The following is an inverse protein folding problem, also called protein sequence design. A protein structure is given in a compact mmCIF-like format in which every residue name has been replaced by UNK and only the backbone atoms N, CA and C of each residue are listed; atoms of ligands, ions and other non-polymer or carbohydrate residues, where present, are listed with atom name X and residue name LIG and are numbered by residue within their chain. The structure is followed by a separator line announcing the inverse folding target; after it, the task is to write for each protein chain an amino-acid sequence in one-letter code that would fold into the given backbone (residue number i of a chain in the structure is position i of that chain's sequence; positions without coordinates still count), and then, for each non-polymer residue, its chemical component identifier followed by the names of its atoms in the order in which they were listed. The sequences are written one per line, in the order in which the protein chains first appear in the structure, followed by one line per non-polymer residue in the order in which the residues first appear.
data_IF_823371374094
#
_entry.id   IF_823371374094
#
_cell.length_a   1.000
_cell.length_b   1.000
_cell.length_c   1.000
_cell.angle_alpha   90.00
_cell.angle_beta   90.00
_cell.angle_gamma   90.00
#
_symmetry.space_group_name_H-M   'P 1'
#
loop_
_entity.id
_entity.type
_entity.pdbx_description
1 polymer ?
#
# COMPACT_ATOMS: atom_id res chain seq x y z
N UNK A 1 21.56 -7.17 -53.10
CA UNK A 1 21.11 -6.43 -51.89
C UNK A 1 21.79 -7.40 -50.37
N UNK A 2 21.90 -6.44 -49.65
CA UNK A 2 22.83 -6.59 -48.66
C UNK A 2 22.24 -7.13 -47.35
N UNK A 3 20.90 -7.72 -47.91
CA UNK A 3 20.49 -8.67 -46.75
C UNK A 3 19.72 -8.15 -45.44
N UNK A 4 19.41 -6.38 -45.71
CA UNK A 4 18.76 -5.83 -44.64
C UNK A 4 19.29 -5.51 -43.17
N UNK A 5 18.49 -4.83 -42.21
CA UNK A 5 19.36 -5.00 -40.90
C UNK A 5 19.38 -6.51 -40.14
N UNK A 6 21.01 -6.51 -39.69
CA UNK A 6 21.08 -7.08 -39.04
C UNK A 6 21.58 -6.82 -37.33
N UNK A 7 20.73 -7.57 -36.72
CA UNK A 7 20.50 -7.29 -34.96
C UNK A 7 21.41 -8.33 -34.63
N UNK A 8 22.37 -7.67 -33.87
CA UNK A 8 22.99 -8.56 -32.73
C UNK A 8 22.50 -8.25 -31.22
N UNK A 9 21.82 -8.92 -30.33
CA UNK A 9 22.32 -9.28 -29.18
C UNK A 9 23.25 -9.78 -28.37
N UNK A 10 23.57 -8.84 -27.36
CA UNK A 10 24.93 -9.40 -26.79
C UNK A 10 24.66 -10.49 -25.43
N UNK A 11 23.46 -9.78 -24.72
CA UNK A 11 22.84 -11.17 -23.90
C UNK A 11 21.39 -11.62 -24.01
N UNK A 12 20.88 -12.07 -23.30
CA UNK A 12 19.74 -12.14 -23.24
C UNK A 12 19.20 -11.33 -21.40
N UNK A 13 17.92 -10.13 -21.99
CA UNK A 13 17.12 -10.01 -20.98
C UNK A 13 16.38 -10.73 -20.43
N UNK A 14 16.46 -10.51 -18.63
CA UNK A 14 15.31 -10.83 -18.02
C UNK A 14 14.42 -11.39 -18.63
N UNK A 15 13.47 -10.52 -19.69
CA UNK A 15 11.96 -10.48 -20.03
C UNK A 15 11.86 -10.55 -21.08
N UNK A 16 11.55 -11.72 -21.35
CA UNK A 16 11.24 -12.39 -23.43
C UNK A 16 10.55 -10.95 -23.96
N UNK A 17 10.25 -10.09 -23.14
CA UNK A 17 9.24 -8.86 -24.33
C UNK A 17 10.42 -8.09 -24.95
N UNK A 18 11.71 -7.90 -23.91
CA UNK A 18 12.43 -6.75 -24.34
C UNK A 18 13.68 -7.14 -25.29
N UNK A 19 13.76 -8.94 -25.20
CA UNK A 19 14.43 -9.36 -26.38
C UNK A 19 13.90 -9.45 -27.61
N UNK A 20 12.14 -9.75 -27.79
CA UNK A 20 11.49 -9.36 -28.78
C UNK A 20 11.31 -7.95 -29.40
N UNK A 21 11.43 -7.07 -28.52
CA UNK A 21 11.38 -5.46 -29.20
C UNK A 21 12.58 -5.24 -29.83
N UNK A 22 14.26 -5.85 -29.02
CA UNK A 22 14.88 -5.85 -30.07
C UNK A 22 14.83 -6.28 -31.46
N UNK A 23 14.43 -7.70 -31.79
CA UNK A 23 14.48 -8.20 -33.01
C UNK A 23 13.62 -7.83 -33.85
N UNK A 24 12.47 -7.10 -33.27
CA UNK A 24 11.43 -6.51 -33.97
C UNK A 24 12.08 -5.23 -34.72
N UNK A 25 12.81 -4.80 -34.33
CA UNK A 25 14.00 -3.71 -35.06
C UNK A 25 14.18 -3.97 -36.61
N UNK A 26 14.74 -5.26 -36.98
CA UNK A 26 14.57 -5.60 -38.21
C UNK A 26 13.64 -6.32 -39.06
N UNK A 27 13.45 -6.11 -40.34
CA UNK A 27 12.61 -6.69 -41.05
C UNK A 27 11.05 -6.06 -40.91
N UNK A 28 10.85 -5.41 -40.88
CA UNK A 28 10.10 -4.59 -41.23
C UNK A 28 9.18 -4.38 -41.81
N UNK A 29 7.55 -4.30 -42.05
CA UNK A 29 7.51 -4.90 -43.17
C UNK A 29 7.53 -6.03 -44.72
N UNK A 30 7.80 -6.55 -44.34
CA UNK A 30 8.40 -7.80 -44.88
C UNK A 30 9.75 -7.67 -45.74
N UNK A 31 10.52 -6.28 -44.80
CA UNK A 31 12.16 -6.16 -45.40
C UNK A 31 12.55 -7.28 -45.16
N UNK A 32 14.06 -7.68 -45.87
CA UNK A 32 14.82 -9.02 -45.35
C UNK A 32 15.67 -8.11 -44.01
N UNK A 33 15.78 -8.92 -43.11
CA UNK A 33 16.83 -8.52 -41.61
C UNK A 33 16.90 -10.10 -40.74
N UNK A 34 17.66 -9.76 -40.22
CA UNK A 34 18.49 -11.09 -39.29
C UNK A 34 18.29 -10.47 -38.04
N UNK A 35 18.42 -11.62 -36.85
CA UNK A 35 18.49 -11.28 -35.44
C UNK A 35 18.92 -12.37 -34.64
N UNK A 36 20.50 -12.48 -34.06
CA UNK A 36 21.25 -13.41 -33.33
C UNK A 36 21.42 -12.87 -32.33
N UNK A 37 21.60 -13.67 -31.50
CA UNK A 37 21.90 -13.53 -29.75
C UNK A 37 22.69 -14.18 -29.46
N UNK A 38 24.26 -13.82 -28.75
CA UNK A 38 24.78 -14.47 -27.94
C UNK A 38 25.04 -14.24 -26.48
N UNK A 39 25.58 -15.32 -26.46
CA UNK A 39 25.26 -15.68 -24.33
C UNK A 39 26.24 -16.27 -24.09
N UNK A 40 27.05 -15.75 -22.73
CA UNK A 40 27.64 -16.44 -21.76
C UNK A 40 27.09 -16.92 -21.02
N UNK A 41 27.58 -18.07 -20.38
CA UNK A 41 27.37 -18.97 -19.07
C UNK A 41 27.50 -17.54 -18.41
N UNK A 42 28.83 -16.85 -17.83
CA UNK A 42 29.45 -15.72 -17.00
C UNK A 42 28.21 -14.39 -17.10
N UNK A 43 26.72 -14.06 -18.05
CA UNK A 43 25.89 -13.17 -17.93
C UNK A 43 25.02 -13.44 -16.76
N UNK A 44 24.78 -12.01 -16.61
CA UNK A 44 23.82 -12.14 -15.20
C UNK A 44 22.72 -13.07 -15.22
N UNK A 45 21.50 -13.43 -16.08
CA UNK A 45 20.57 -14.12 -16.51
C UNK A 45 21.30 -15.67 -16.11
N UNK A 46 22.35 -16.53 -16.54
CA UNK A 46 22.71 -17.20 -16.53
C UNK A 46 23.63 -17.73 -15.08
N UNK A 47 24.17 -16.76 -14.40
CA UNK A 47 24.59 -16.90 -13.11
C UNK A 47 23.58 -16.92 -12.43
N UNK A 48 22.19 -16.57 -12.08
CA UNK A 48 21.17 -16.36 -11.30
C UNK A 48 20.55 -17.99 -12.03
N UNK A 49 20.75 -18.59 -12.72
CA UNK A 49 20.25 -19.83 -13.26
C UNK A 49 20.90 -20.86 -13.47
N UNK A 50 22.34 -20.48 -13.60
CA UNK A 50 23.51 -21.61 -13.49
C UNK A 50 23.40 -22.98 -11.98
N UNK A 51 22.25 -23.64 -12.46
CA UNK A 51 22.15 -24.66 -11.34
C UNK A 51 23.18 -25.58 -11.52
N UNK A 52 23.48 -25.94 -10.70
CA UNK A 52 24.51 -26.99 -10.84
C UNK A 52 24.29 -28.36 -11.76
N UNK A 53 22.99 -28.71 -12.37
CA UNK A 53 22.73 -29.56 -13.27
C UNK A 53 22.93 -28.84 -14.66
N UNK A 54 23.04 -27.41 -15.10
CA UNK A 54 23.74 -26.86 -16.49
C UNK A 54 25.36 -27.01 -16.52
N UNK A 55 25.73 -26.38 -15.50
CA UNK A 55 27.15 -27.02 -15.74
C UNK A 55 27.21 -28.16 -15.75
N UNK A 56 26.70 -29.36 -14.94
CA UNK A 56 27.35 -30.10 -15.01
C UNK A 56 27.19 -31.03 -16.57
N UNK A 57 25.75 -30.77 -16.81
CA UNK A 57 25.68 -31.14 -18.51
C UNK A 57 26.94 -30.42 -19.89
N UNK A 58 26.95 -29.43 -19.49
CA UNK A 58 28.17 -28.24 -20.20
C UNK A 58 29.08 -29.46 -19.92
N UNK A 59 29.88 -29.63 -18.96
CA UNK A 59 30.70 -30.50 -18.61
C UNK A 59 30.59 -32.06 -19.45
N UNK A 60 30.02 -32.64 -18.94
CA UNK A 60 29.38 -33.90 -19.63
C UNK A 60 29.42 -34.12 -21.57
N UNK A 61 29.29 -32.47 -21.72
CA UNK A 61 29.29 -32.17 -23.48
C UNK A 61 30.76 -32.39 -23.83
N UNK A 62 31.49 -31.88 -23.22
CA UNK A 62 32.87 -32.00 -23.69
C UNK A 62 33.45 -31.28 -24.36
N UNK A 63 32.82 -29.70 -23.92
CA UNK A 63 33.01 -28.77 -25.06
C UNK A 63 34.26 -27.86 -24.69
N UNK A 64 35.28 -27.42 -25.84
CA UNK A 64 36.41 -26.94 -25.87
C UNK A 64 36.17 -25.68 -25.09
N UNK A 65 36.91 -24.91 -24.99
CA UNK A 65 37.00 -23.59 -25.02
C UNK A 65 37.20 -22.67 -26.27
N UNK A 66 36.17 -22.07 -26.62
CA UNK A 66 36.22 -21.04 -27.42
C UNK A 66 34.27 -21.60 -28.78
N UNK A 67 34.64 -22.94 -28.65
CA UNK A 67 33.39 -23.74 -29.50
C UNK A 67 32.11 -23.03 -29.01
N UNK A 68 31.39 -22.57 -30.17
CA UNK A 68 29.96 -22.18 -30.34
C UNK A 68 29.29 -23.54 -29.87
N UNK A 69 28.22 -23.15 -28.74
CA UNK A 69 27.08 -24.22 -28.81
C UNK A 69 25.81 -23.63 -28.97
N UNK A 70 25.72 -24.27 -30.14
CA UNK A 70 23.55 -24.45 -30.83
C UNK A 70 23.38 -25.76 -30.48
N UNK A 71 22.57 -25.61 -29.02
CA UNK A 71 21.71 -26.67 -29.14
C UNK A 71 20.42 -26.16 -28.68
N UNK A 72 19.42 -27.28 -28.86
CA UNK A 72 18.07 -27.03 -28.85
C UNK A 72 17.54 -27.10 -27.22
N UNK A 73 18.38 -27.66 -26.57
CA UNK A 73 18.43 -27.89 -25.22
C UNK A 73 18.48 -26.85 -24.35
N UNK A 74 19.89 -26.36 -24.58
CA UNK A 74 20.59 -25.30 -23.99
C UNK A 74 19.43 -23.70 -24.31
N UNK A 75 19.31 -23.50 -25.48
CA UNK A 75 18.07 -22.39 -25.63
C UNK A 75 16.57 -22.87 -25.09
N UNK A 76 16.18 -23.74 -24.98
CA UNK A 76 15.38 -24.19 -23.95
C UNK A 76 15.21 -23.88 -22.26
N UNK A 77 17.13 -24.32 -21.39
CA UNK A 77 17.00 -23.78 -20.91
C UNK A 77 17.04 -22.30 -20.21
N UNK A 78 17.70 -21.50 -21.21
CA UNK A 78 17.59 -19.95 -20.92
C UNK A 78 16.45 -19.56 -21.20
N UNK A 79 15.18 -20.07 -21.84
CA UNK A 79 13.64 -19.58 -22.01
C UNK A 79 13.37 -19.77 -20.76
N UNK A 80 13.11 -21.18 -19.80
CA UNK A 80 12.68 -21.30 -18.89
C UNK A 80 13.35 -20.58 -17.51
N UNK A 81 14.78 -20.09 -17.78
CA UNK A 81 15.25 -19.04 -16.77
C UNK A 81 14.78 -18.06 -17.01
N UNK A 82 14.14 -17.09 -18.10
CA UNK A 82 13.76 -16.17 -18.30
C UNK A 82 12.25 -16.06 -18.15
N UNK A 83 11.80 -17.10 -17.96
CA UNK A 83 10.19 -17.41 -17.41
C UNK A 83 10.17 -17.55 -15.50
N UNK A 84 11.21 -17.84 -15.56
CA UNK A 84 10.81 -17.86 -14.00
C UNK A 84 11.66 -16.64 -12.99
N UNK A 85 12.52 -16.00 -14.11
CA UNK A 85 12.44 -14.80 -13.27
C UNK A 85 11.05 -13.68 -13.58
N UNK A 86 10.66 -13.55 -14.56
CA UNK A 86 9.23 -12.99 -14.86
C UNK A 86 8.42 -13.64 -14.08
N UNK A 87 8.06 -15.04 -13.74
CA UNK A 87 7.20 -15.24 -12.64
C UNK A 87 7.46 -14.47 -11.43
N UNK A 88 8.86 -14.35 -11.28
CA UNK A 88 9.76 -14.08 -9.62
C UNK A 88 9.26 -12.15 -9.84
N UNK A 89 9.53 -11.73 -10.50
CA UNK A 89 9.01 -10.25 -11.15
C UNK A 89 7.69 -9.98 -10.79
N UNK A 90 6.83 -10.87 -11.47
CA UNK A 90 5.50 -10.89 -11.28
C UNK A 90 5.00 -11.25 -9.43
N UNK A 91 5.68 -11.84 -9.01
CA UNK A 91 5.34 -12.38 -7.49
C UNK A 91 5.83 -10.94 -6.87
N UNK A 92 6.81 -10.48 -6.66
CA UNK A 92 7.63 -9.56 -6.08
C UNK A 92 6.16 -7.84 -6.25
N UNK A 93 5.59 -7.61 -7.73
CA UNK A 93 5.23 -6.96 -8.12
C UNK A 93 3.32 -6.80 -7.43
N UNK A 94 3.15 -8.23 -7.39
CA UNK A 94 1.78 -9.04 -6.26
C UNK A 94 2.18 -8.28 -4.89
N UNK A 95 2.93 -8.84 -4.67
CA UNK A 95 3.06 -8.47 -3.20
C UNK A 95 3.62 -6.78 -2.23
N UNK A 96 3.58 -6.09 -3.84
CA UNK A 96 4.21 -4.38 -3.15
C UNK A 96 2.45 -3.82 -3.94
N UNK A 97 2.02 -4.69 -4.57
CA UNK A 97 0.29 -4.03 -4.49
C UNK A 97 -0.44 -4.41 -3.32
N UNK A 98 -0.20 -5.89 -3.03
CA UNK A 98 -1.08 -6.10 -1.27
C UNK A 98 -0.31 -5.18 -0.63
N UNK A 99 0.66 -5.20 -0.46
CA UNK A 99 1.13 -3.70 0.49
C UNK A 99 0.29 -2.31 0.36
N UNK A 100 0.19 -2.04 -0.74
CA UNK A 100 0.01 -0.88 -1.66
C UNK A 100 -1.59 -0.58 -1.01
N UNK A 101 -2.12 -1.82 -1.25
CA UNK A 101 -3.65 -1.84 -1.44
C UNK A 101 -4.48 -1.59 0.23
N UNK A 102 -3.67 -1.65 1.52
CA UNK A 102 -3.89 -1.74 2.80
C UNK A 102 -4.05 -0.05 2.63
N UNK A 103 -2.42 0.59 2.18
CA UNK A 103 -2.26 1.90 2.51
C UNK A 103 -3.18 2.72 1.91
N UNK A 104 -3.89 2.28 0.56
CA UNK A 104 -4.58 2.72 -0.35
C UNK A 104 -6.31 2.99 0.15
N UNK A 105 -6.35 1.93 0.78
CA UNK A 105 -8.01 2.03 1.75
C UNK A 105 -8.01 2.63 2.81
N UNK A 106 -6.65 3.27 3.69
CA UNK A 106 -6.12 4.11 4.37
C UNK A 106 -6.23 5.11 4.18
N UNK A 107 -5.89 5.52 2.82
CA UNK A 107 -5.26 6.86 2.12
C UNK A 107 -6.85 7.21 1.59
N UNK A 108 -7.85 6.33 1.13
CA UNK A 108 -9.07 6.86 0.58
C UNK A 108 -10.04 7.14 2.23
N UNK A 109 -9.91 6.74 2.82
CA UNK A 109 -10.75 7.50 3.81
C UNK A 109 -10.31 8.42 4.61
N UNK A 110 -8.91 8.46 4.78
CA UNK A 110 -8.54 9.80 5.40
C UNK A 110 -8.92 10.77 4.22
N UNK A 111 -8.82 11.00 3.06
CA UNK A 111 -8.74 12.06 2.11
C UNK A 111 -10.10 11.97 1.90
N UNK A 112 -10.92 11.29 2.32
CA UNK A 112 -12.55 11.76 2.25
C UNK A 112 -12.96 12.51 3.09
N UNK A 113 -12.43 12.06 4.59
CA UNK A 113 -12.69 12.64 5.53
C UNK A 113 -12.24 14.26 5.42
N UNK A 114 -10.91 14.13 5.29
CA UNK A 114 -10.61 15.77 4.80
C UNK A 114 -11.30 16.26 3.72
N UNK A 115 -11.55 15.84 2.43
CA UNK A 115 -12.76 16.70 1.50
C UNK A 115 -13.81 17.21 2.38
N UNK A 116 -14.43 16.14 3.18
CA UNK A 116 -15.49 16.71 3.74
C UNK A 116 -14.96 18.09 4.42
N UNK A 117 -14.40 18.04 5.43
CA UNK A 117 -13.93 18.92 6.54
C UNK A 117 -13.57 20.26 5.57
N UNK A 118 -12.84 20.12 4.24
CA UNK A 118 -12.77 21.07 3.77
C UNK A 118 -13.97 21.66 3.10
N UNK A 119 -14.92 21.26 2.55
CA UNK A 119 -16.17 21.67 2.23
C UNK A 119 -17.41 22.39 2.88
N UNK A 120 -16.71 22.00 4.30
CA UNK A 120 -17.87 22.39 5.06
C UNK A 120 -19.08 21.26 5.49
N UNK A 121 -19.24 20.30 4.45
CA UNK A 121 -20.50 19.18 4.45
C UNK A 121 -20.33 18.12 5.23
N UNK A 122 -21.54 18.33 6.45
CA UNK A 122 -21.47 17.01 7.26
C UNK A 122 -20.82 17.02 8.54
N UNK A 123 -19.38 17.94 8.65
CA UNK A 123 -18.42 18.11 9.82
C UNK A 123 -19.16 18.16 11.33
N UNK A 124 -20.86 18.68 11.42
CA UNK A 124 -20.81 18.79 12.47
C UNK A 124 -21.58 16.89 13.07
N UNK A 125 -21.75 16.37 12.05
CA UNK A 125 -22.41 14.68 12.01
C UNK A 125 -20.94 14.04 12.71
N UNK A 126 -19.85 14.07 11.79
CA UNK A 126 -18.41 13.49 11.72
C UNK A 126 -17.96 13.61 13.35
N UNK A 127 -18.03 15.43 13.61
CA UNK A 127 -17.34 15.45 15.51
C UNK A 127 -18.40 14.90 16.13
N UNK A 128 -19.68 15.08 16.15
CA UNK A 128 -20.98 13.77 17.01
C UNK A 128 -20.54 12.19 17.14
N UNK A 129 -20.03 11.54 15.76
CA UNK A 129 -19.95 10.48 15.65
C UNK A 129 -18.59 10.35 16.43
N UNK A 130 -17.36 10.44 16.14
CA UNK A 130 -15.92 11.28 16.88
C UNK A 130 -16.17 11.24 18.14
N UNK A 131 -16.93 11.88 18.58
CA UNK A 131 -17.30 12.33 20.51
C UNK A 131 -17.96 11.39 21.08
N UNK A 132 -19.08 10.41 20.09
CA UNK A 132 -19.73 9.13 20.79
C UNK A 132 -18.40 7.91 20.92
N UNK A 133 -17.66 7.67 19.35
CA UNK A 133 -16.83 6.97 19.63
C UNK A 133 -15.97 6.76 21.02
N UNK A 134 -15.07 8.66 21.13
CA UNK A 134 -14.57 8.35 22.35
C UNK A 134 -15.06 8.29 23.35
N UNK A 135 -16.20 8.62 23.81
CA UNK A 135 -17.26 8.16 25.12
C UNK A 135 -17.28 6.55 24.90
N UNK A 136 -17.38 5.90 24.15
CA UNK A 136 -17.93 4.72 24.03
C UNK A 136 -16.70 3.70 24.31
N UNK A 137 -15.13 4.47 24.27
CA UNK A 137 -14.23 3.80 24.46
C UNK A 137 -13.20 3.98 25.76
N UNK A 138 -13.91 5.36 26.46
CA UNK A 138 -13.12 5.21 27.63
C UNK A 138 -14.22 4.25 28.56
N UNK A 139 -15.51 4.32 28.55
CA UNK A 139 -16.91 3.28 29.21
C UNK A 139 -16.20 1.61 29.02
N UNK A 140 -15.81 1.34 27.85
CA UNK A 140 -15.23 0.19 27.49
C UNK A 140 -14.45 -0.55 28.57
N UNK A 141 -13.41 1.25 27.98
CA UNK A 141 -11.81 0.19 29.18
C UNK A 141 -11.74 0.18 30.58
N UNK A 142 -13.01 1.64 30.93
CA UNK A 142 -13.11 1.37 32.70
C UNK A 142 -14.06 0.68 33.23
N UNK A 143 -14.95 0.03 32.44
CA UNK A 143 -16.38 -0.96 33.10
C UNK A 143 -16.34 -2.20 33.73
N UNK A 144 -16.28 -2.34 34.48
CA UNK A 144 -17.22 -1.49 35.49
C UNK A 144 -16.86 -0.96 36.43
N UNK A 145 -15.33 -1.13 37.31
CA UNK A 145 -14.57 -0.44 38.40
C UNK A 145 -14.05 0.55 38.32
N UNK A 146 -13.46 1.31 37.05
CA UNK A 146 -12.27 2.07 36.78
C UNK A 146 -12.84 3.53 37.05
N UNK A 147 -13.84 3.53 37.73
CA UNK A 147 -14.72 5.14 37.58
C UNK A 147 -13.71 6.40 37.64
N UNK A 148 -12.72 6.13 38.42
CA UNK A 148 -11.40 7.61 38.72
C UNK A 148 -10.64 7.46 37.58
N UNK A 149 -10.49 6.39 36.59
CA UNK A 149 -10.04 6.42 35.66
C UNK A 149 -10.53 6.98 34.52
N UNK A 150 -11.96 6.96 34.26
CA UNK A 150 -12.81 7.66 33.67
C UNK A 150 -12.97 8.80 33.97
N UNK A 151 -13.53 9.04 34.74
CA UNK A 151 -13.74 10.45 35.56
C UNK A 151 -12.22 11.49 34.91
N UNK A 152 -11.30 10.84 35.17
CA UNK A 152 -9.92 11.45 34.73
C UNK A 152 -9.59 11.51 33.00
N UNK A 153 -10.08 10.66 32.08
CA UNK A 153 -9.98 10.53 31.08
C UNK A 153 -11.15 11.55 30.19
N UNK A 154 -12.18 11.87 30.60
CA UNK A 154 -13.57 12.35 30.45
C UNK A 154 -12.88 14.18 30.96
N UNK A 155 -12.43 14.47 32.04
CA UNK A 155 -11.61 15.40 32.44
C UNK A 155 -10.63 16.14 31.90
N UNK A 156 -9.66 15.24 30.87
CA UNK A 156 -8.38 15.58 30.38
C UNK A 156 -9.39 15.82 28.91
N UNK A 157 -9.79 14.94 28.21
CA UNK A 157 -10.08 14.58 26.77
C UNK A 157 -11.64 15.79 26.39
N UNK A 158 -12.54 15.88 27.35
CA UNK A 158 -13.74 16.20 26.85
C UNK A 158 -13.75 17.78 27.60
N UNK A 159 -13.21 17.97 28.94
CA UNK A 159 -13.47 18.96 29.54
C UNK A 159 -14.59 19.08 30.69
N UNK A 160 -15.05 17.67 31.13
CA UNK A 160 -16.43 17.86 31.69
C UNK A 160 -16.23 16.35 32.60
N UNK A 161 -16.82 16.80 33.54
CA UNK A 161 -16.66 16.19 34.66
C UNK A 161 -18.02 15.00 35.06
N UNK A 162 -17.89 13.93 35.35
CA UNK A 162 -19.08 12.96 35.34
C UNK A 162 -20.04 13.43 35.70
N UNK A 163 -21.17 12.52 34.99
CA UNK A 163 -22.59 13.21 35.49
C UNK A 163 -23.47 12.48 35.92
N UNK A 164 -22.35 11.51 36.62
CA UNK A 164 -23.20 10.24 37.98
C UNK A 164 -22.05 10.13 38.55
N UNK A 165 -22.56 9.75 39.71
CA UNK A 165 -21.18 9.24 41.13
C UNK A 165 -21.11 7.70 41.14
N UNK A 166 -19.87 7.29 41.80
CA UNK A 166 -19.17 5.99 41.07
C UNK A 166 -20.29 5.28 41.94
N UNK A 167 -21.19 5.26 42.55
CA UNK A 167 -22.20 4.09 43.60
C UNK A 167 -22.60 3.92 42.22
N UNK A 168 -23.66 5.17 41.16
CA UNK A 168 -24.17 5.29 40.23
C UNK A 168 -23.62 4.60 38.87
N UNK A 169 -22.35 5.03 38.76
CA UNK A 169 -21.45 4.04 37.33
C UNK A 169 -21.72 2.58 37.95
N UNK A 170 -21.44 1.92 39.20
CA UNK A 170 -21.13 0.16 39.28
C UNK A 170 -22.89 -0.08 39.29
N UNK A 171 -23.74 0.53 39.01
CA UNK A 171 -25.20 -0.05 39.12
C UNK A 171 -26.04 0.22 37.90
N UNK A 172 -25.37 1.21 36.86
CA UNK A 172 -25.55 1.25 35.41
C UNK A 172 -25.86 0.47 34.73
N UNK A 173 -26.08 0.51 33.28
CA UNK A 173 -25.72 -0.28 32.42
C UNK A 173 -24.86 0.34 31.78
N UNK A 174 -23.96 0.28 30.89
CA UNK A 174 -22.63 0.80 30.00
C UNK A 174 -23.61 1.68 28.88
N UNK A 175 -24.53 1.09 28.30
CA UNK A 175 -25.32 1.68 27.42
C UNK A 175 -25.68 3.50 28.30
N UNK A 176 -26.25 3.23 29.20
CA UNK A 176 -27.03 4.21 29.74
C UNK A 176 -25.61 5.19 30.22
N UNK A 177 -24.61 4.84 31.17
CA UNK A 177 -23.24 5.34 31.20
C UNK A 177 -22.72 6.13 30.17
N UNK A 178 -22.61 5.89 28.65
CA UNK A 178 -22.49 6.24 27.62
C UNK A 178 -23.43 7.23 27.06
N UNK A 179 -24.25 7.20 26.96
CA UNK A 179 -25.66 8.09 26.90
C UNK A 179 -25.89 9.37 27.73
N UNK A 180 -25.82 9.27 29.13
CA UNK A 180 -25.08 10.52 30.16
C UNK A 180 -24.33 11.29 29.92
N UNK A 181 -23.09 10.64 29.80
CA UNK A 181 -21.26 11.11 29.19
C UNK A 181 -22.03 11.83 28.02
N UNK A 182 -22.13 11.27 26.84
CA UNK A 182 -22.58 12.01 25.78
C UNK A 182 -23.52 13.29 25.75
N UNK A 183 -25.13 13.09 26.63
CA UNK A 183 -25.80 13.88 26.80
C UNK A 183 -24.38 15.03 27.39
N UNK A 184 -23.67 15.14 28.75
CA UNK A 184 -22.92 15.81 29.27
C UNK A 184 -21.83 16.77 28.28
N UNK A 185 -21.10 15.85 27.50
CA UNK A 185 -20.39 16.33 26.32
C UNK A 185 -20.55 17.07 25.39
N UNK A 186 -22.33 17.15 24.84
CA UNK A 186 -23.11 17.92 23.90
C UNK A 186 -23.08 18.83 24.62
N UNK A 187 -23.77 19.36 25.81
CA UNK A 187 -23.86 20.35 26.58
C UNK A 187 -22.66 21.49 26.58
N UNK A 188 -22.04 20.42 27.08
CA UNK A 188 -20.70 21.34 26.99
C UNK A 188 -19.80 21.76 25.95
N UNK A 189 -20.10 21.00 24.50
CA UNK A 189 -19.74 21.53 23.51
C UNK A 189 -20.41 22.93 22.97
N UNK A 190 -21.74 22.85 23.22
CA UNK A 190 -22.43 23.54 22.80
C UNK A 190 -22.73 25.26 23.10
N UNK A 191 -22.01 24.75 24.80
CA UNK A 191 -22.00 26.08 25.40
C UNK A 191 -20.52 26.52 24.82
N UNK A 192 -19.92 25.54 24.50
CA UNK A 192 -18.13 26.53 23.96
C UNK A 192 -18.58 26.59 22.87
N UNK A 193 -18.89 26.22 21.96
CA UNK A 193 -19.00 26.82 20.88
C UNK A 193 -20.10 28.03 20.76
N UNK A 194 -20.71 28.44 21.24
CA UNK A 194 -21.61 29.42 21.46
C UNK A 194 -21.13 30.65 22.27
N UNK A 195 -20.24 30.57 23.33
CA UNK A 195 -18.96 31.08 23.14
C UNK A 195 -17.48 31.66 22.36
N UNK A 196 -17.28 30.38 21.64
CA UNK A 196 -16.59 30.80 20.86
C UNK A 196 -17.31 31.92 19.45
N UNK A 197 -18.37 31.43 19.18
CA UNK A 197 -19.44 32.21 17.82
C UNK A 197 -19.40 34.27 18.53
N UNK A 198 -19.79 33.90 19.96
CA UNK A 198 -20.06 35.29 20.43
C UNK A 198 -18.63 36.16 20.11
N UNK A 199 -17.59 35.53 20.88
CA UNK A 199 -16.02 36.45 21.17
C UNK A 199 -15.46 36.33 19.45
N UNK A 200 -15.17 35.30 18.49
CA UNK A 200 -14.91 35.19 17.08
C UNK A 200 -16.11 36.34 16.33
N UNK A 201 -17.10 36.13 15.95
CA UNK A 201 -17.89 36.42 14.72
C UNK A 201 -17.88 38.32 14.82
N UNK A 202 -17.56 38.75 16.09
CA UNK A 202 -17.49 40.38 15.59
C UNK A 202 -15.94 40.46 14.81
N UNK A 203 -14.85 40.13 14.92
CA UNK A 203 -13.67 39.62 14.20
C UNK A 203 -13.82 39.24 12.80
N UNK A 204 -14.16 38.65 12.81
CA UNK A 204 -14.70 37.94 11.18
C UNK A 204 -15.20 38.75 10.23
N UNK A 205 -16.38 39.66 11.16
CA UNK A 205 -17.24 40.14 10.17
C UNK A 205 -16.47 41.82 9.80
N UNK A 206 -15.69 42.15 10.61
CA UNK A 206 -14.68 43.25 10.41
C UNK A 206 -13.45 42.81 9.68
N UNK A 207 -13.11 41.61 9.40
CA UNK A 207 -12.59 41.14 8.02
C UNK A 207 -12.87 40.72 6.71
N UNK A 208 -14.11 40.35 6.74
CA UNK A 208 -14.77 40.65 5.36
C UNK A 208 -15.40 41.62 4.61
#
# INVERSE_FOLDING_TARGET
DAGGLAIIGTERHESRRVDRQLRGRAGRQGDPGSSVFYVSFEDQLMRLFATDRVMKMLDTLGLKEGEMIESSRVTRAIENAQKRVEENNVGIRKRLLEYDDVMNKQRTYIYNRRHHALLGERIGIDIANMMWDVIENFVNNTYPAGYQDLAMDLFRTLTIEAPFTEDEFRNMSKEDAIEKIHAAANEAFDRKRDRIIEVAMPVVTDCV
#
